data_IF_439326780996
#
_entry.id   IF_439326780996
#
_cell.length_a   1.000
_cell.length_b   1.000
_cell.length_c   1.000
_cell.angle_alpha   90.00
_cell.angle_beta   90.00
_cell.angle_gamma   90.00
#
_symmetry.space_group_name_H-M   'P 1'
#
loop_
_entity.id
_entity.type
_entity.pdbx_description
1 polymer ?
#
# COMPACT_ATOMS: atom_id res chain seq x y z
N UNK A 1 -14.92 -9.33 -20.26
CA UNK A 1 -14.52 -7.36 -19.88
C UNK A 1 -13.11 -7.34 -19.33
N UNK A 2 -12.47 -6.13 -20.01
CA UNK A 2 -10.89 -5.78 -20.04
C UNK A 2 -11.26 -5.14 -18.30
N UNK A 3 -10.47 -5.67 -17.30
CA UNK A 3 -10.79 -4.81 -16.15
C UNK A 3 -9.76 -3.58 -16.51
N UNK A 4 -10.25 -2.03 -16.36
CA UNK A 4 -9.18 -0.78 -16.37
C UNK A 4 -8.02 -0.95 -15.70
N UNK A 5 -7.19 -0.44 -16.27
CA UNK A 5 -5.27 -0.88 -15.50
C UNK A 5 -5.94 0.14 -13.87
N UNK A 6 -5.95 -0.05 -13.16
CA UNK A 6 -5.79 0.71 -11.31
C UNK A 6 -4.71 1.09 -11.33
N UNK A 7 -4.38 2.56 -11.47
CA UNK A 7 -3.33 3.04 -11.29
C UNK A 7 -2.83 3.68 -9.34
N UNK A 8 -1.89 3.75 -9.43
CA UNK A 8 -1.48 4.57 -8.18
C UNK A 8 -2.58 6.02 -8.03
N UNK A 9 -2.89 6.65 -6.75
CA UNK A 9 -3.34 8.16 -6.95
C UNK A 9 -2.31 8.94 -7.28
N UNK A 10 -2.91 10.31 -7.69
CA UNK A 10 -2.21 11.26 -8.04
C UNK A 10 -0.77 11.88 -7.42
N UNK A 11 0.10 11.69 -7.36
CA UNK A 11 1.37 12.32 -6.10
C UNK A 11 1.34 11.59 -4.71
N UNK A 12 1.14 9.94 -4.85
CA UNK A 12 1.24 8.86 -4.46
C UNK A 12 2.65 8.05 -4.74
N UNK A 13 3.69 7.65 -3.95
CA UNK A 13 4.52 7.18 -4.38
C UNK A 13 4.28 5.51 -5.36
N UNK A 14 4.94 5.36 -5.87
CA UNK A 14 4.43 4.44 -7.14
C UNK A 14 5.67 2.92 -6.05
N UNK A 15 5.57 1.54 -6.16
CA UNK A 15 6.11 0.42 -5.44
C UNK A 15 5.82 -0.70 -5.75
N UNK A 16 6.58 -1.41 -5.22
CA UNK A 16 6.57 -2.86 -5.51
C UNK A 16 6.73 -3.75 -4.26
N UNK A 17 6.03 -4.64 -4.13
CA UNK A 17 6.04 -5.58 -3.17
C UNK A 17 7.39 -6.26 -2.45
N UNK A 18 7.83 -5.94 -1.64
CA UNK A 18 8.87 -6.12 -1.41
C UNK A 18 9.97 -4.57 -1.20
N UNK A 19 9.63 -3.78 -1.45
CA UNK A 19 10.07 -2.38 -1.22
C UNK A 19 9.83 -1.55 -0.06
N UNK A 20 10.90 -1.47 0.80
CA UNK A 20 10.78 -0.35 2.20
C UNK A 20 10.18 1.08 1.39
N UNK A 21 9.14 1.47 2.45
CA UNK A 21 8.90 2.97 2.52
C UNK A 21 9.13 3.61 3.82
N UNK A 22 9.57 4.68 3.46
CA UNK A 22 10.63 5.48 4.46
C UNK A 22 9.67 6.83 4.76
N UNK A 23 9.04 6.47 5.65
CA UNK A 23 7.65 7.84 5.41
C UNK A 23 8.15 8.70 6.61
N UNK A 24 8.22 10.30 6.61
CA UNK A 24 8.29 11.28 7.47
C UNK A 24 6.33 11.37 8.02
N UNK A 25 6.48 11.34 9.45
CA UNK A 25 5.37 11.37 10.32
C UNK A 25 5.49 12.91 10.61
N UNK A 26 3.99 13.31 11.34
CA UNK A 26 3.73 14.54 12.19
C UNK A 26 4.96 14.89 13.02
N UNK A 27 5.31 13.91 14.09
CA UNK A 27 6.16 14.37 14.81
C UNK A 27 7.91 14.64 13.96
N UNK A 28 8.18 14.67 12.85
CA UNK A 28 9.38 15.02 11.89
C UNK A 28 10.09 13.72 11.82
N UNK A 29 9.45 12.10 12.90
CA UNK A 29 9.97 10.84 12.84
C UNK A 29 9.95 10.13 11.81
N UNK A 30 10.58 8.98 11.50
CA UNK A 30 10.31 8.53 9.93
C UNK A 30 10.29 7.20 10.22
N UNK A 31 9.14 6.55 10.12
CA UNK A 31 8.60 5.27 10.04
C UNK A 31 8.70 4.42 8.79
N UNK A 32 9.38 3.36 9.06
CA UNK A 32 9.35 2.17 8.40
C UNK A 32 8.44 1.20 7.68
N UNK A 33 8.07 1.39 6.79
CA UNK A 33 7.06 0.25 5.97
C UNK A 33 7.41 -0.76 4.95
N UNK A 34 7.13 -1.71 5.18
CA UNK A 34 7.88 -3.14 3.98
C UNK A 34 5.95 -3.44 3.39
N UNK A 35 6.44 -3.10 2.25
CA UNK A 35 4.75 -3.37 1.02
C UNK A 35 5.09 -4.80 0.82
N UNK A 36 4.34 -5.73 1.41
CA UNK A 36 4.07 -6.75 1.45
C UNK A 36 3.09 -7.06 0.03
N UNK A 37 2.23 -6.45 -0.27
CA UNK A 37 1.45 -6.23 -1.39
C UNK A 37 0.58 -5.31 -2.04
N UNK A 38 0.02 -5.08 -3.22
CA UNK A 38 -0.77 -4.02 -3.49
C UNK A 38 -1.80 -4.44 -3.97
N UNK A 39 -2.80 -4.28 -3.47
CA UNK A 39 -4.63 -4.19 -3.98
C UNK A 39 -5.33 -3.35 -4.03
N UNK A 40 -6.64 -4.28 -5.00
CA UNK A 40 -7.89 -3.47 -5.12
C UNK A 40 -8.33 -3.51 -4.35
N UNK A 41 -9.11 -2.54 -3.79
CA UNK A 41 -10.68 -2.95 -2.92
C UNK A 41 -11.80 -2.75 -3.86
N UNK A 42 -12.74 -3.81 -4.02
CA UNK A 42 -14.07 -3.75 -4.44
C UNK A 42 -14.84 -3.96 -3.45
N UNK A 43 -16.41 -3.42 -3.61
CA UNK A 43 -17.39 -3.02 -3.13
C UNK A 43 -18.57 -4.51 -3.57
N UNK A 44 -18.54 -5.32 -2.80
CA UNK A 44 -19.72 -6.75 -3.00
C UNK A 44 -20.77 -5.80 -2.55
N UNK A 45 -21.88 -6.90 -3.58
CA UNK A 45 -23.57 -6.30 -3.47
C UNK A 45 -24.38 -7.64 -3.12
N UNK A 46 -24.70 -8.39 -2.21
CA UNK A 46 -25.25 -9.72 -2.27
C UNK A 46 -26.97 -9.26 -3.10
N UNK A 47 -26.30 -10.09 -3.60
CA UNK A 47 -27.51 -10.45 -4.66
C UNK A 47 -28.94 -11.59 -3.86
N UNK A 48 -29.94 -11.25 -3.93
CA UNK A 48 -31.11 -11.54 -3.19
C UNK A 48 -31.43 -13.11 -3.77
N UNK A 49 -30.90 -13.83 -3.90
CA UNK A 49 -30.88 -15.33 -5.16
C UNK A 49 -30.54 -16.43 -3.77
N UNK A 50 -31.11 -17.21 -3.81
CA UNK A 50 -30.25 -18.74 -2.97
C UNK A 50 -29.90 -19.72 -3.75
N UNK A 51 -28.83 -19.84 -3.59
CA UNK A 51 -27.68 -19.44 -2.32
C UNK A 51 -27.50 -17.77 -2.78
N UNK A 52 -27.26 -17.09 -1.53
CA UNK A 52 -26.83 -15.38 -1.70
C UNK A 52 -25.15 -15.44 -2.32
N UNK A 53 -25.70 -15.45 -3.67
CA UNK A 53 -24.09 -14.83 -4.31
C UNK A 53 -23.81 -13.12 -3.88
N UNK A 54 -22.30 -12.90 -3.94
CA UNK A 54 -22.21 -11.99 -3.70
C UNK A 54 -21.37 -11.33 -5.54
N UNK A 55 -21.75 -10.24 -5.96
CA UNK A 55 -21.50 -9.46 -7.25
C UNK A 55 -21.07 -8.20 -7.06
N UNK A 56 -19.91 -7.93 -7.36
CA UNK A 56 -19.17 -6.39 -7.71
C UNK A 56 -20.13 -5.65 -8.27
N UNK A 57 -20.19 -4.38 -6.82
CA UNK A 57 -21.33 -3.46 -7.26
C UNK A 57 -21.24 -2.38 -8.60
N UNK A 58 -19.86 -2.76 -8.82
CA UNK A 58 -19.29 -1.99 -10.38
C UNK A 58 -19.76 -2.79 -11.90
N UNK A 59 -19.88 -4.06 -11.52
CA UNK A 59 -20.60 -4.91 -12.25
C UNK A 59 -22.52 -4.21 -12.31
N UNK A 60 -22.91 -3.71 -11.50
CA UNK A 60 -24.46 -3.31 -11.22
C UNK A 60 -24.80 -1.98 -11.48
N UNK A 61 -23.85 -1.30 -10.99
CA UNK A 61 -24.55 0.39 -10.96
C UNK A 61 -23.27 1.33 -11.46
N UNK A 62 -23.46 1.19 -12.72
CA UNK A 62 -22.14 2.45 -13.33
C UNK A 62 -22.33 4.20 -13.10
N UNK A 63 -23.50 4.26 -12.27
CA UNK A 63 -23.66 5.66 -12.05
C UNK A 63 -23.97 5.89 -10.24
N UNK A 64 -23.16 5.22 -9.21
CA UNK A 64 -23.17 5.76 -7.83
C UNK A 64 -22.09 4.82 -7.71
N UNK A 65 -20.73 4.58 -8.07
CA UNK A 65 -19.47 4.49 -7.48
C UNK A 65 -18.73 5.24 -6.15
N UNK A 66 -18.70 3.68 -5.16
CA UNK A 66 -18.39 4.87 -3.29
C UNK A 66 -17.29 5.45 -4.17
N UNK A 67 -16.85 6.81 -2.90
CA UNK A 67 -15.60 7.35 -3.17
C UNK A 67 -14.38 6.72 -3.12
N UNK A 68 -14.11 5.28 -2.24
CA UNK A 68 -13.20 4.37 -2.26
C UNK A 68 -12.98 3.49 -3.70
N UNK A 69 -13.70 3.53 -4.48
CA UNK A 69 -13.73 2.37 -5.88
C UNK A 69 -12.84 2.81 -6.68
N UNK A 70 -12.41 1.70 -6.47
CA UNK A 70 -10.85 1.98 -7.76
C UNK A 70 -9.40 2.25 -6.86
N UNK A 71 -9.73 2.77 -5.49
CA UNK A 71 -8.48 2.78 -4.85
C UNK A 71 -7.58 1.64 -4.90
N UNK A 72 -6.29 2.44 -5.24
CA UNK A 72 -5.08 1.30 -5.14
C UNK A 72 -4.58 1.37 -3.37
N UNK A 73 -4.64 0.51 -2.75
CA UNK A 73 -4.45 0.18 -0.97
C UNK A 73 -3.00 -0.68 -1.04
N UNK A 74 -2.03 -0.48 0.06
CA UNK A 74 -0.79 -1.21 0.22
C UNK A 74 -1.12 -2.02 1.27
N UNK A 75 -0.92 -3.37 1.39
CA UNK A 75 -0.67 -4.11 2.59
C UNK A 75 0.94 -3.72 2.88
N UNK A 76 1.55 -3.75 4.38
CA UNK A 76 1.71 -3.24 4.88
C UNK A 76 2.28 -3.85 6.13
N UNK A 77 3.60 -3.90 6.42
CA UNK A 77 4.42 -3.98 7.57
C UNK A 77 5.33 -3.20 8.25
N UNK A 78 4.53 -1.98 9.45
CA UNK A 78 5.05 -1.58 10.08
C UNK A 78 6.03 -1.69 10.66
N UNK A 79 7.71 -1.15 10.65
CA UNK A 79 9.07 -1.92 10.80
C UNK A 79 9.39 -0.71 12.03
N UNK A 80 10.16 -1.46 13.06
CA UNK A 80 10.84 -0.66 14.76
C UNK A 80 12.25 -0.79 14.26
N UNK A 81 12.64 0.26 14.88
CA UNK A 81 12.40 1.25 15.70
C UNK A 81 11.65 2.36 14.34
N UNK A 82 11.15 3.83 15.29
CA UNK A 82 11.53 4.91 14.53
C UNK A 82 12.23 5.61 14.36
N UNK A 83 12.95 6.84 12.99
CA UNK A 83 14.01 7.03 13.26
C UNK A 83 13.78 8.90 13.26
N UNK A 84 15.52 9.49 13.62
CA UNK A 84 14.74 10.79 13.43
C UNK A 84 15.21 11.23 12.02
N UNK A 85 15.43 10.19 11.15
CA UNK A 85 16.02 10.98 10.09
C UNK A 85 15.48 9.90 9.23
N UNK A 86 15.10 10.34 7.07
CA UNK A 86 14.92 9.20 6.59
C UNK A 86 16.42 8.67 6.26
N UNK A 87 17.61 9.20 6.72
CA UNK A 87 19.10 8.76 6.10
C UNK A 87 19.34 7.50 7.17
N UNK A 88 19.22 7.39 8.31
CA UNK A 88 19.18 6.46 9.13
C UNK A 88 18.58 5.58 9.18
N UNK A 89 17.09 5.59 8.77
CA UNK A 89 16.00 4.99 8.36
C UNK A 89 16.19 3.54 7.03
N UNK A 90 17.24 4.56 6.01
CA UNK A 90 17.98 3.76 4.75
C UNK A 90 18.92 3.42 4.85
N UNK A 91 19.57 3.47 6.05
CA UNK A 91 21.20 2.79 6.55
C UNK A 91 20.55 1.38 7.38
N UNK A 92 19.41 1.68 8.17
CA UNK A 92 19.27 0.03 9.02
C UNK A 92 18.10 -0.74 7.99
N UNK A 93 17.58 -0.53 6.75
CA UNK A 93 16.98 -1.03 5.94
C UNK A 93 18.20 -1.77 4.73
N UNK A 94 19.17 -1.25 4.88
CA UNK A 94 20.44 -1.17 3.96
C UNK A 94 21.30 -2.75 5.16
N UNK A 95 21.44 -2.29 6.27
CA UNK A 95 22.11 -3.14 7.43
C UNK A 95 21.56 -3.96 7.52
N UNK A 96 19.90 -4.23 7.68
CA UNK A 96 19.23 -5.39 7.96
C UNK A 96 18.67 -5.39 9.36
N UNK A 97 18.83 -4.21 10.17
CA UNK A 97 18.54 -3.72 11.25
C UNK A 97 16.89 -3.48 11.61
N UNK A 98 16.55 -4.04 10.59
CA UNK A 98 14.90 -3.30 11.28
C UNK A 98 14.62 -4.50 12.07
N UNK A 99 13.56 -4.26 13.55
CA UNK A 99 12.67 -4.91 14.11
C UNK A 99 11.38 -5.39 13.44
N UNK A 100 10.71 -6.45 13.96
CA UNK A 100 9.43 -6.50 13.53
C UNK A 100 8.30 -5.61 14.73
N UNK A 101 7.76 -4.59 13.17
CA UNK A 101 6.77 -4.10 14.38
C UNK A 101 4.94 -4.54 13.87
N UNK A 102 4.89 -3.73 13.58
CA UNK A 102 2.83 -3.95 13.48
C UNK A 102 2.49 -4.45 12.31
N UNK A 103 2.08 -5.67 11.85
CA UNK A 103 1.83 -6.72 10.51
C UNK A 103 0.75 -6.37 10.25
N UNK A 104 0.63 -6.61 8.78
CA UNK A 104 -0.27 -6.81 7.84
C UNK A 104 -1.75 -5.27 8.05
N UNK A 105 -0.99 -4.15 8.00
CA UNK A 105 -1.30 -2.85 8.04
C UNK A 105 -2.10 -2.51 6.05
N UNK A 106 -3.61 -2.65 6.46
CA UNK A 106 -3.70 -1.67 4.94
C UNK A 106 -3.93 -0.89 5.22
N UNK A 107 -3.66 0.34 3.95
CA UNK A 107 -3.75 1.43 4.63
C UNK A 107 -3.85 1.88 2.41
N UNK A 108 -4.76 3.21 2.13
CA UNK A 108 -4.96 4.10 0.75
C UNK A 108 -3.59 3.80 0.76
N UNK A 109 -2.81 3.99 -0.56
CA UNK A 109 -1.76 4.14 -1.58
C UNK A 109 -1.40 5.71 -1.07
N UNK A 110 -3.09 6.87 -1.05
CA UNK A 110 -2.83 8.43 -1.03
C UNK A 110 -2.28 8.46 0.69
N UNK A 111 -2.17 7.67 0.94
CA UNK A 111 -1.53 8.10 2.65
C UNK A 111 0.05 8.05 2.63
N UNK A 112 0.62 7.91 1.30
CA UNK A 112 2.24 7.84 0.95
C UNK A 112 2.56 8.49 -0.29
N UNK A 113 2.23 10.26 0.30
CA UNK A 113 2.98 10.83 -1.05
C UNK A 113 4.45 10.94 -0.67
N UNK A 114 4.75 11.25 -2.33
CA UNK A 114 6.16 11.51 -2.44
C UNK A 114 6.83 12.61 -1.82
N UNK A 115 6.11 13.37 -1.81
CA UNK A 115 6.56 14.56 -0.95
C UNK A 115 7.05 14.64 0.76
N UNK A 116 6.39 13.09 1.27
CA UNK A 116 6.88 12.90 2.48
C UNK A 116 7.59 11.02 2.60
N UNK A 117 7.10 10.70 1.61
CA UNK A 117 7.85 9.77 1.17
C UNK A 117 9.06 9.01 0.45
N UNK A 118 9.57 8.29 0.65
CA UNK A 118 10.92 7.64 -0.04
C UNK A 118 10.35 5.98 -0.21
N UNK A 119 10.79 5.49 -1.51
CA UNK A 119 10.95 4.33 -1.32
C UNK A 119 12.18 3.97 -1.65
N UNK A 120 12.70 2.85 -0.93
CA UNK A 120 14.08 2.02 -0.92
C UNK A 120 13.90 0.52 -1.40
N UNK A 121 13.90 0.24 -2.98
CA UNK A 121 13.96 -0.87 -3.73
C UNK A 121 14.65 -1.81 -2.77
N UNK A 122 14.10 -3.07 -2.38
CA UNK A 122 14.70 -4.02 -1.79
C UNK A 122 16.01 -5.10 -3.29
N UNK A 123 16.94 -4.74 -3.18
CA UNK A 123 17.94 -5.16 -3.71
C UNK A 123 18.45 -6.83 -3.24
N UNK A 124 17.18 -7.26 -3.64
CA UNK A 124 16.71 -8.84 -4.02
C UNK A 124 17.31 -9.61 -5.39
N UNK A 125 18.16 -9.51 -5.98
CA UNK A 125 19.25 -9.56 -7.04
C UNK A 125 17.93 -10.99 -8.15
N UNK A 126 18.06 -10.68 -9.19
CA UNK A 126 17.67 -11.27 -10.25
C UNK A 126 18.31 -12.85 -10.29
N UNK A 127 17.64 -13.78 -9.70
CA UNK A 127 18.29 -15.32 -10.71
C UNK A 127 17.84 -15.00 -12.13
N UNK A 128 18.43 -15.82 -12.54
CA UNK A 128 18.91 -15.83 -14.32
C UNK A 128 17.40 -16.73 -14.60
#
# INVERSE_FOLDING_TARGET
>A
MTALPRTFPAGAVECRPGDHLVRREADARCRVYRVRDIVALERLLPSLTRPVALTAEADLLDSMAPAYAGEVHLLLDALEPAFESAEAAVQAIQAGSLGAGEPGLLRPAGDFPAARTQVVGSSTGHPA
#
